data_IF_698651639865
#
_entry.id   IF_698651639865
#
_cell.length_a   1.000
_cell.length_b   1.000
_cell.length_c   1.000
_cell.angle_alpha   90.00
_cell.angle_beta   90.00
_cell.angle_gamma   90.00
#
_symmetry.space_group_name_H-M   'P 1'
#
loop_
_entity.id
_entity.type
_entity.pdbx_description
1 polymer ?
#
# COMPACT_ATOMS: atom_id res chain seq x y z
N UNK A 1 -24.14 -6.14 -13.85
CA UNK A 1 -23.07 -6.02 -12.93
C UNK A 1 -23.63 -4.58 -12.08
N UNK A 2 -23.91 -5.29 -10.69
CA UNK A 2 -24.51 -4.18 -9.32
C UNK A 2 -23.26 -3.40 -9.06
N UNK A 3 -24.11 -2.13 -9.68
CA UNK A 3 -22.60 -1.13 -8.81
C UNK A 3 -22.09 -1.16 -7.45
N UNK A 4 -22.68 -2.02 -6.80
CA UNK A 4 -22.15 -2.36 -5.69
C UNK A 4 -20.76 -3.70 -5.40
N UNK A 5 -21.20 -4.60 -6.66
CA UNK A 5 -20.00 -5.24 -6.92
C UNK A 5 -18.46 -4.71 -7.17
N UNK A 6 -19.06 -4.14 -7.88
CA UNK A 6 -17.95 -2.89 -8.36
C UNK A 6 -16.98 -1.87 -7.13
N UNK A 7 -17.76 -1.60 -6.61
CA UNK A 7 -16.81 -1.05 -5.69
C UNK A 7 -16.54 -1.80 -4.41
N UNK A 8 -16.67 -2.99 -4.44
CA UNK A 8 -16.23 -4.32 -3.63
C UNK A 8 -14.66 -4.63 -4.21
N UNK A 9 -14.76 -4.74 -6.26
CA UNK A 9 -13.26 -5.09 -6.07
C UNK A 9 -12.65 -3.90 -6.21
N UNK A 10 -12.85 -2.84 -6.42
CA UNK A 10 -12.05 -1.62 -6.20
C UNK A 10 -11.35 -0.84 -4.93
N UNK A 11 -12.30 -1.70 -4.33
CA UNK A 11 -12.03 -1.90 -2.80
C UNK A 11 -10.69 -2.40 -2.49
N UNK A 12 -10.65 -3.87 -2.69
CA UNK A 12 -9.57 -4.75 -2.74
C UNK A 12 -8.31 -4.52 -3.42
N UNK A 13 -8.60 -3.84 -4.68
CA UNK A 13 -7.36 -3.90 -4.59
C UNK A 13 -6.98 -2.06 -4.19
N UNK A 14 -7.48 -1.46 -4.23
CA UNK A 14 -7.18 -0.42 -3.28
C UNK A 14 -6.15 -0.91 -2.50
N UNK A 15 -6.94 -1.57 -1.31
CA UNK A 15 -6.33 -2.60 -0.10
C UNK A 15 -4.90 -3.08 -0.42
N UNK A 16 -4.39 -3.87 -1.50
CA UNK A 16 -3.82 -4.45 -2.16
C UNK A 16 -2.66 -3.17 -2.55
N UNK A 17 -3.19 -1.94 -3.10
CA UNK A 17 -1.97 -0.95 -3.35
C UNK A 17 -1.46 -1.06 -2.48
N UNK A 18 -2.33 -0.48 -1.09
CA UNK A 18 -1.64 0.28 0.29
C UNK A 18 -0.90 -0.85 0.76
N UNK A 19 -0.88 -1.92 0.60
CA UNK A 19 -0.16 -2.74 1.26
C UNK A 19 1.17 -3.11 0.62
N UNK A 20 0.84 -2.98 -0.89
CA UNK A 20 1.97 -3.28 -1.71
C UNK A 20 3.16 -1.74 -1.33
N UNK A 21 2.61 -0.44 -1.32
CA UNK A 21 3.11 0.42 -1.32
C UNK A 21 4.10 0.43 0.04
N UNK A 22 3.05 -0.03 1.24
CA UNK A 22 3.52 0.33 2.37
C UNK A 22 4.85 -0.67 2.87
N UNK A 23 5.05 -1.59 1.88
CA UNK A 23 6.08 -2.63 2.60
C UNK A 23 7.15 -2.22 1.36
N UNK A 24 7.14 -1.38 0.59
CA UNK A 24 7.36 -0.73 -0.44
C UNK A 24 8.56 0.47 0.10
N UNK A 25 7.61 1.28 1.28
CA UNK A 25 8.14 1.89 1.59
C UNK A 25 9.06 1.87 2.96
N UNK A 26 8.37 0.75 3.77
CA UNK A 26 9.59 0.07 4.52
C UNK A 26 10.85 -0.62 3.94
N UNK A 27 10.80 -1.31 3.38
CA UNK A 27 11.91 -1.82 2.54
C UNK A 27 12.78 -0.46 2.05
N UNK A 28 12.74 1.23 1.41
CA UNK A 28 13.23 1.97 1.35
C UNK A 28 14.10 2.73 2.79
N UNK A 29 13.20 2.63 3.95
CA UNK A 29 13.57 3.39 5.04
C UNK A 29 14.55 2.39 5.74
N UNK A 30 14.21 1.16 5.74
CA UNK A 30 15.15 0.31 6.01
C UNK A 30 16.76 0.39 5.82
N UNK A 31 16.30 0.28 4.54
CA UNK A 31 17.85 0.57 3.69
C UNK A 31 18.36 1.95 4.35
N UNK A 32 17.95 3.21 3.91
CA UNK A 32 18.33 4.11 4.63
C UNK A 32 18.57 4.14 6.12
N UNK A 33 17.99 3.64 7.01
CA UNK A 33 18.50 3.40 8.44
C UNK A 33 19.87 3.02 8.22
N UNK A 34 19.71 1.42 7.61
CA UNK A 34 20.98 1.12 7.45
C UNK A 34 22.33 1.41 7.37
N UNK A 35 21.79 2.25 5.89
CA UNK A 35 22.76 2.72 5.26
C UNK A 35 23.34 4.25 5.80
N UNK A 36 22.59 4.81 7.14
CA UNK A 36 22.70 6.09 8.15
C UNK A 36 23.69 5.45 9.27
N UNK A 37 23.53 4.10 9.39
CA UNK A 37 23.62 3.33 10.83
C UNK A 37 25.56 3.14 10.58
N UNK A 38 25.69 2.49 9.22
CA UNK A 38 26.43 2.24 8.92
C UNK A 38 27.79 3.59 8.41
N UNK A 39 27.18 4.54 8.11
CA UNK A 39 28.30 5.30 8.42
C UNK A 39 28.74 6.63 9.16
N UNK A 40 27.39 6.44 9.53
CA UNK A 40 27.84 6.87 11.28
C UNK A 40 29.20 5.87 11.98
N UNK A 41 29.04 4.43 12.01
CA UNK A 41 29.78 3.47 12.41
C UNK A 41 31.28 3.53 11.77
N UNK A 42 31.23 3.80 10.54
CA UNK A 42 32.75 3.97 9.93
C UNK A 42 33.36 5.51 9.89
N UNK A 43 32.41 6.49 9.90
CA UNK A 43 33.16 7.38 11.37
C UNK A 43 33.90 7.34 12.36
N UNK A 44 32.66 6.26 13.36
CA UNK A 44 33.35 6.30 14.88
C UNK A 44 34.37 5.30 14.87
N UNK A 45 34.76 4.48 13.87
CA UNK A 45 35.60 3.35 14.14
C UNK A 45 37.14 4.40 13.21
N UNK A 46 37.19 5.44 12.75
CA UNK A 46 38.27 6.12 12.34
C UNK A 46 37.98 5.66 10.51
N UNK A 47 37.16 4.38 9.89
CA UNK A 47 37.15 3.90 8.33
C UNK A 47 37.48 5.25 7.40
N UNK A 48 36.64 6.01 7.97
CA UNK A 48 36.02 6.70 6.90
C UNK A 48 36.53 8.58 7.82
N UNK A 49 37.24 9.50 7.25
CA UNK A 49 37.51 10.56 7.77
C UNK A 49 36.37 11.32 7.00
N UNK A 50 35.93 12.13 8.39
CA UNK A 50 34.42 13.07 8.20
C UNK A 50 35.38 14.05 7.55
N UNK A 51 36.27 15.04 7.55
CA UNK A 51 36.71 16.17 7.02
C UNK A 51 37.16 16.02 5.41
N UNK A 52 37.06 15.00 5.00
CA UNK A 52 37.69 14.58 3.60
C UNK A 52 36.29 14.71 2.69
N UNK A 53 37.04 15.18 1.60
CA UNK A 53 35.83 16.58 1.03
C UNK A 53 34.70 15.06 -0.15
N UNK A 54 35.41 13.61 -0.11
CA UNK A 54 34.72 12.40 -0.56
C UNK A 54 33.55 12.20 0.20
N UNK A 55 33.55 11.44 1.77
CA UNK A 55 33.03 11.36 2.34
C UNK A 55 32.35 12.75 2.22
N UNK A 56 32.32 13.53 2.88
CA UNK A 56 30.96 14.93 2.89
C UNK A 56 29.96 14.76 1.46
N UNK A 57 30.42 15.06 0.58
CA UNK A 57 30.02 14.69 -0.53
C UNK A 57 29.18 13.38 -0.70
N UNK A 58 29.74 12.12 -0.35
CA UNK A 58 29.40 10.88 0.08
C UNK A 58 27.94 10.56 0.75
N UNK A 59 27.94 11.28 2.10
CA UNK A 59 27.28 11.36 3.07
C UNK A 59 26.13 12.44 2.22
N UNK A 60 26.55 14.02 1.78
CA UNK A 60 24.98 14.77 1.00
C UNK A 60 24.25 13.87 0.09
N UNK A 61 25.03 13.38 -0.88
CA UNK A 61 24.67 13.02 -2.05
C UNK A 61 23.51 11.73 -1.53
N UNK A 62 24.08 10.70 -0.81
CA UNK A 62 23.96 9.95 -0.06
C UNK A 62 22.36 9.87 0.83
N UNK A 63 22.15 11.21 1.49
CA UNK A 63 21.36 12.12 1.89
C UNK A 63 20.33 12.28 0.88
N UNK A 64 20.57 12.99 -0.39
CA UNK A 64 19.63 13.70 -0.69
C UNK A 64 18.72 12.55 -1.54
N UNK A 65 19.66 11.08 -2.52
CA UNK A 65 18.90 10.28 -2.70
C UNK A 65 17.95 8.68 -2.19
N UNK A 66 18.49 9.22 -0.64
CA UNK A 66 17.64 8.73 -0.06
C UNK A 66 16.36 9.14 0.62
N UNK A 67 16.17 10.84 0.80
CA UNK A 67 15.47 12.11 0.64
C UNK A 67 14.45 11.62 -0.36
N UNK A 68 15.03 11.86 -1.72
CA UNK A 68 13.43 12.14 -2.91
C UNK A 68 13.05 10.04 -2.62
N UNK A 69 13.98 9.19 -2.40
CA UNK A 69 13.27 7.55 -2.74
C UNK A 69 12.13 7.72 -1.56
N UNK A 70 12.40 8.40 -0.18
CA UNK A 70 11.12 8.28 0.80
C UNK A 70 10.15 9.21 0.49
N UNK A 71 10.43 10.38 -0.09
CA UNK A 71 9.61 11.34 -0.68
C UNK A 71 9.25 10.66 -1.34
N UNK A 72 8.95 10.08 -2.88
CA UNK A 72 8.10 9.81 -3.59
C UNK A 72 7.83 8.43 -3.00
N UNK A 73 8.03 7.31 -2.45
CA UNK A 73 7.50 6.76 -1.71
C UNK A 73 5.94 7.01 -0.40
N UNK A 74 6.63 8.36 0.55
CA UNK A 74 5.23 8.59 0.62
C UNK A 74 4.25 9.51 0.45
N UNK A 75 4.81 9.66 -1.09
CA UNK A 75 3.40 10.26 -2.44
C UNK A 75 2.88 9.64 -2.73
N UNK A 76 3.12 8.40 -3.22
CA UNK A 76 2.34 7.13 -3.58
C UNK A 76 1.55 6.29 -2.34
N UNK A 77 2.28 6.20 -1.01
CA UNK A 77 1.75 5.99 -0.12
C UNK A 77 0.67 6.65 0.43
N UNK A 78 0.04 7.76 0.14
CA UNK A 78 -0.46 8.97 0.45
C UNK A 78 -1.75 8.84 -0.68
N UNK A 79 -0.86 8.65 -1.88
CA UNK A 79 -2.38 8.67 -2.65
C UNK A 79 -3.06 7.03 -2.96
N UNK A 80 -2.72 6.11 -2.79
CA UNK A 80 -2.96 4.90 -2.54
C UNK A 80 -3.67 4.48 -0.74
N UNK A 81 -3.69 5.53 0.16
CA UNK A 81 -4.33 5.38 1.31
C UNK A 81 -5.36 6.25 1.08
N UNK A 82 -5.54 7.31 0.24
CA UNK A 82 -7.11 7.94 0.14
C UNK A 82 -7.64 7.21 -0.84
N UNK A 83 -7.07 6.78 -1.97
CA UNK A 83 -7.89 5.69 -2.56
C UNK A 83 -8.61 4.96 -1.79
N UNK A 84 -7.94 4.19 -1.19
CA UNK A 84 -8.53 3.36 -0.32
C UNK A 84 -9.57 3.85 1.24
N UNK A 85 -9.73 5.22 1.98
CA UNK A 85 -10.19 5.59 2.47
C UNK A 85 -11.78 5.88 1.67
N UNK A 86 -11.33 6.16 0.30
CA UNK A 86 -12.60 6.84 -0.53
C UNK A 86 -13.26 5.42 -0.86
N UNK A 87 -12.85 4.42 -1.50
CA UNK A 87 -13.25 3.15 -1.76
C UNK A 87 -14.10 2.24 -0.14
N UNK A 88 -13.44 2.66 1.11
CA UNK A 88 -14.25 1.78 1.70
C UNK A 88 -14.86 2.46 2.18
N UNK A 89 -15.93 3.82 1.36
CA UNK A 89 -16.58 4.78 1.82
C UNK A 89 -17.93 4.24 1.22
N UNK A 90 -17.15 4.37 -0.28
CA UNK A 90 -18.21 3.29 -1.00
C UNK A 90 -18.96 2.50 -0.98
N UNK A 91 -18.25 1.44 -0.20
CA UNK A 91 -18.17 -0.10 0.30
C UNK A 91 -19.19 -0.24 1.66
N UNK A 92 -18.91 0.78 2.52
CA UNK A 92 -19.45 0.93 3.82
C UNK A 92 -19.36 2.86 4.83
N UNK A 93 -20.94 2.42 5.14
CA UNK A 93 -21.56 4.38 5.36
C UNK A 93 -20.33 4.70 6.71
N UNK A 94 -19.35 3.80 6.96
CA UNK A 94 -18.38 3.98 8.32
C UNK A 94 -17.06 3.83 7.56
N UNK A 95 -17.05 3.66 6.40
CA UNK A 95 -15.55 3.69 5.35
C UNK A 95 -14.57 2.81 6.39
N UNK A 96 -13.65 3.07 6.76
CA UNK A 96 -12.36 1.97 7.58
C UNK A 96 -13.06 1.60 8.71
N UNK A 97 -13.78 2.45 9.09
CA UNK A 97 -14.21 2.69 10.60
C UNK A 97 -13.01 3.37 11.62
N UNK A 98 -13.17 3.37 13.00
CA UNK A 98 -12.48 3.64 13.98
C UNK A 98 -11.08 3.10 14.15
N UNK A 99 -11.26 1.65 13.80
CA UNK A 99 -9.79 0.86 14.38
C UNK A 99 -8.74 1.62 12.93
N UNK A 100 -9.07 1.46 11.63
CA UNK A 100 -8.64 2.07 10.18
C UNK A 100 -8.46 3.28 10.51
N UNK A 101 -9.22 4.27 10.68
CA UNK A 101 -8.58 5.65 11.22
C UNK A 101 -7.52 5.67 12.28
N UNK A 102 -7.73 4.68 13.19
CA UNK A 102 -6.91 5.14 14.47
C UNK A 102 -5.48 4.22 13.96
N UNK A 103 -5.62 3.09 13.62
CA UNK A 103 -3.69 2.83 12.75
C UNK A 103 -3.46 3.82 11.80
N UNK A 104 -4.02 4.57 10.97
CA UNK A 104 -3.49 5.46 9.82
C UNK A 104 -3.05 6.50 10.73
N UNK A 105 -3.63 6.95 12.00
CA UNK A 105 -3.18 8.28 12.67
C UNK A 105 -2.41 7.91 13.64
N UNK A 106 -1.93 7.05 14.03
CA UNK A 106 -0.72 6.19 14.77
C UNK A 106 0.03 6.43 13.85
N UNK A 107 0.31 6.09 12.38
CA UNK A 107 1.27 5.26 11.48
C UNK A 107 1.54 7.20 11.12
N UNK A 108 0.93 7.94 10.75
CA UNK A 108 1.37 9.28 10.40
C UNK A 108 1.40 10.26 11.24
N UNK A 109 1.41 9.83 12.37
CA UNK A 109 1.37 10.24 14.15
C UNK A 109 3.35 10.13 14.29
N UNK A 110 3.41 8.42 13.92
CA UNK A 110 4.87 7.77 14.13
C UNK A 110 5.84 8.25 12.94
N UNK A 111 5.15 7.88 11.53
CA UNK A 111 6.44 8.63 10.95
C UNK A 111 6.73 10.40 11.03
N UNK A 112 5.88 11.30 11.15
CA UNK A 112 6.13 12.62 11.52
C UNK A 112 6.92 12.73 12.33
N UNK A 113 6.34 12.05 13.96
CA UNK A 113 7.60 12.61 15.13
C UNK A 113 8.93 11.73 15.33
N UNK A 114 9.10 11.00 14.43
CA UNK A 114 10.24 10.19 13.88
C UNK A 114 10.93 11.35 13.02
N UNK A 115 9.86 12.19 12.33
CA UNK A 115 10.89 13.34 11.40
C UNK A 115 11.11 14.45 12.35
N UNK A 116 10.52 14.82 13.45
CA UNK A 116 10.61 15.89 14.05
C UNK A 116 11.31 16.15 15.32
N UNK A 117 11.20 14.77 15.89
CA UNK A 117 12.29 14.57 17.29
C UNK A 117 13.75 14.17 16.42
N UNK A 118 14.61 14.92 16.76
CA UNK A 118 15.92 14.37 16.36
C UNK A 118 16.50 13.14 17.46
N UNK A 119 15.77 11.63 17.24
CA UNK A 119 15.93 10.67 18.00
C UNK A 119 17.29 9.66 16.96
N UNK A 120 17.87 9.21 18.28
CA UNK A 120 18.71 8.69 17.35
C UNK A 120 18.36 7.52 16.71
N UNK A 121 19.00 6.71 15.25
CA UNK A 121 18.82 6.34 13.98
C UNK A 121 17.65 5.00 14.42
N UNK A 122 18.77 4.23 15.32
CA UNK A 122 18.09 3.07 15.54
C UNK A 122 16.37 3.16 16.11
N UNK A 123 16.58 4.51 17.07
CA UNK A 123 14.65 4.23 17.56
C UNK A 123 14.09 4.79 16.42
N UNK A 124 14.71 6.23 15.50
CA UNK A 124 13.75 6.48 14.41
C UNK A 124 13.37 5.18 13.48
N UNK A 125 14.08 4.41 13.33
CA UNK A 125 14.29 3.18 12.69
C UNK A 125 12.98 2.61 13.05
N UNK A 126 12.92 1.78 14.69
CA UNK A 126 12.07 1.34 15.27
C UNK A 126 10.57 2.01 15.44
N UNK A 127 10.69 3.18 15.27
CA UNK A 127 9.58 4.15 15.33
C UNK A 127 8.65 3.82 14.28
N UNK A 128 9.44 3.82 12.77
CA UNK A 128 8.80 4.03 11.79
C UNK A 128 8.35 2.27 11.25
N UNK A 129 9.28 1.09 12.13
CA UNK A 129 8.66 -0.27 11.83
C UNK A 129 7.08 -0.19 12.62
N UNK A 130 7.24 0.61 13.55
CA UNK A 130 6.14 0.58 14.35
C UNK A 130 4.87 1.44 13.49
N UNK A 131 5.22 2.45 13.05
CA UNK A 131 4.00 2.91 12.18
C UNK A 131 3.92 2.30 11.12
N UNK A 132 4.85 1.25 10.60
CA UNK A 132 4.10 0.70 9.08
C UNK A 132 3.25 -0.73 10.03
N UNK A 133 3.83 -1.26 10.85
CA UNK A 133 2.67 -2.58 11.70
C UNK A 133 1.47 -1.90 11.99
N UNK A 134 1.22 -0.49 12.51
CA UNK A 134 0.00 0.24 12.65
C UNK A 134 -0.66 0.46 11.80
N UNK A 135 -0.10 0.77 10.38
CA UNK A 135 -0.73 1.40 9.18
C UNK A 135 -1.22 -0.33 8.99
N UNK A 136 -0.47 -1.17 8.49
CA UNK A 136 -0.89 -2.17 7.98
C UNK A 136 -1.95 -3.30 8.65
N UNK A 137 -2.34 -3.61 10.28
CA UNK A 137 -2.87 -4.05 10.85
C UNK A 137 -4.32 -3.27 10.84
N UNK A 138 -4.34 -1.71 10.66
CA UNK A 138 -5.41 -0.81 10.51
C UNK A 138 -6.00 -1.20 9.18
N UNK A 139 -5.19 -1.19 8.28
CA UNK A 139 -6.02 -2.42 6.83
C UNK A 139 -6.25 -3.13 6.81
N UNK A 140 -5.80 -4.38 7.36
CA UNK A 140 -6.09 -5.69 7.54
C UNK A 140 -7.56 -5.72 8.30
N UNK A 141 -7.50 -5.17 9.46
CA UNK A 141 -8.51 -5.02 10.39
C UNK A 141 -9.98 -4.79 9.70
N UNK A 142 -9.56 -3.42 8.94
CA UNK A 142 -10.93 -2.40 8.12
C UNK A 142 -11.25 -3.83 7.11
N UNK A 143 -10.35 -4.56 6.62
CA UNK A 143 -10.84 -5.15 5.62
C UNK A 143 -11.65 -6.57 6.17
N UNK A 144 -11.11 -6.92 7.40
CA UNK A 144 -11.18 -8.40 8.10
C UNK A 144 -13.19 -7.99 8.45
N UNK A 145 -13.44 -6.74 8.75
CA UNK A 145 -14.50 -6.21 9.06
C UNK A 145 -15.30 -6.03 8.17
N UNK A 146 -15.36 -5.65 6.98
CA UNK A 146 -15.95 -5.66 5.40
C UNK A 146 -16.43 -6.55 5.20
N UNK A 147 -15.53 -7.76 5.51
CA UNK A 147 -15.23 -9.16 5.09
C UNK A 147 -16.70 -9.71 5.75
N UNK A 148 -16.69 -9.46 7.15
CA UNK A 148 -17.89 -9.77 7.86
C UNK A 148 -19.49 -8.76 7.44
N UNK A 149 -19.24 -7.85 7.35
CA UNK A 149 -20.40 -7.00 6.74
C UNK A 149 -20.71 -7.78 5.61
N UNK A 150 -19.91 -8.16 4.06
CA UNK A 150 -20.67 -8.43 3.33
C UNK A 150 -20.50 -9.89 2.58
N UNK A 151 -19.95 -10.37 3.60
CA UNK A 151 -20.12 -11.84 3.45
C UNK A 151 -19.38 -12.58 2.43
N UNK A 152 -18.43 -11.16 1.93
CA UNK A 152 -17.88 -11.82 0.55
C UNK A 152 -16.21 -12.27 0.73
N UNK A 153 -15.83 -13.59 0.90
CA UNK A 153 -14.73 -14.22 1.29
C UNK A 153 -13.21 -14.28 -0.08
N UNK A 154 -13.71 -13.44 -1.16
CA UNK A 154 -12.69 -12.98 -2.37
C UNK A 154 -12.26 -11.78 -2.15
N UNK A 155 -12.86 -10.56 -1.04
CA UNK A 155 -11.82 -9.47 -0.59
C UNK A 155 -10.31 -9.95 0.27
N UNK A 156 -10.35 -11.65 0.48
CA UNK A 156 -9.37 -12.36 1.22
C UNK A 156 -8.05 -12.72 0.24
N UNK A 157 -8.39 -12.33 -0.83
CA UNK A 157 -7.12 -12.43 -1.25
C UNK A 157 -6.86 -13.81 -2.81
N UNK A 158 -8.06 -14.58 -2.83
CA UNK A 158 -7.88 -15.24 -4.19
C UNK A 158 -8.07 -14.55 -5.47
N UNK A 159 -6.74 -14.62 -6.40
CA UNK A 159 -6.39 -14.17 -7.48
C UNK A 159 -7.28 -14.38 -7.77
N UNK A 160 -8.39 -13.54 -8.34
CA UNK A 160 -8.91 -13.39 -9.80
C UNK A 160 -8.16 -12.67 -10.63
N UNK A 161 -7.99 -13.34 -11.81
CA UNK A 161 -7.01 -13.02 -12.71
C UNK A 161 -7.46 -11.38 -12.97
N UNK A 162 -6.92 -10.43 -12.89
CA UNK A 162 -7.11 -9.12 -13.62
C UNK A 162 -8.41 -9.00 -15.19
N UNK A 163 -7.93 -9.84 -15.88
CA UNK A 163 -9.00 -10.56 -17.05
C UNK A 163 -9.37 -11.63 -16.76
N UNK A 164 -10.37 -12.02 -17.17
CA UNK A 164 -10.80 -13.34 -16.97
C UNK A 164 -11.53 -13.56 -18.48
N UNK A 165 -11.83 -14.67 -19.17
CA UNK A 165 -12.84 -15.50 -20.34
C UNK A 165 -13.90 -14.35 -20.33
N UNK A 166 -14.72 -13.91 -18.97
CA UNK A 166 -16.07 -13.63 -19.09
C UNK A 166 -15.25 -11.95 -19.27
N UNK A 167 -14.77 -11.32 -19.31
CA UNK A 167 -14.16 -9.69 -19.56
C UNK A 167 -13.84 -9.84 -21.17
N UNK A 168 -13.48 -10.87 -21.78
CA UNK A 168 -13.67 -10.64 -22.90
C UNK A 168 -14.45 -11.72 -24.14
N UNK A 169 -15.74 -11.90 -23.22
CA UNK A 169 -17.18 -11.83 -23.82
C UNK A 169 -17.74 -10.71 -24.54
N UNK A 170 -17.81 -10.99 -25.53
CA UNK A 170 -18.30 -10.47 -27.06
C UNK A 170 -19.69 -9.90 -26.38
N UNK A 171 -20.06 -10.76 -25.93
CA UNK A 171 -21.53 -10.26 -25.78
C UNK A 171 -21.73 -9.48 -23.97
N UNK A 172 -20.84 -8.96 -23.66
CA UNK A 172 -21.18 -7.86 -23.08
C UNK A 172 -20.90 -6.67 -23.73
N UNK A 173 -20.34 -6.61 -24.53
CA UNK A 173 -20.22 -5.33 -25.52
C UNK A 173 -20.95 -4.87 -26.74
N UNK A 174 -21.01 -6.14 -27.67
CA UNK A 174 -21.96 -6.19 -28.60
C UNK A 174 -23.12 -6.82 -28.60
N UNK A 175 -23.89 -6.28 -28.77
CA UNK A 175 -25.62 -6.68 -28.73
C UNK A 175 -25.94 -7.34 -29.60
N UNK A 176 -24.96 -7.61 -30.80
CA UNK A 176 -25.30 -8.85 -31.97
C UNK A 176 -24.81 -10.30 -31.52
N UNK A 177 -23.72 -9.93 -30.42
CA UNK A 177 -23.05 -11.29 -30.28
C UNK A 177 -24.37 -11.90 -29.22
N UNK A 178 -24.74 -10.93 -28.58
CA UNK A 178 -25.56 -11.26 -27.42
C UNK A 178 -26.63 -12.10 -27.97
N UNK A 179 -27.29 -11.03 -28.69
CA UNK A 179 -28.91 -11.69 -29.15
C UNK A 179 -28.39 -13.05 -30.20
N UNK A 180 -27.55 -13.38 -30.60
CA UNK A 180 -27.03 -14.62 -31.12
C UNK A 180 -27.04 -15.57 -30.35
N UNK A 181 -26.50 -15.46 -28.98
CA UNK A 181 -25.91 -16.50 -27.90
C UNK A 181 -27.23 -16.86 -26.96
N UNK A 182 -28.28 -15.81 -27.44
CA UNK A 182 -29.92 -15.96 -26.79
C UNK A 182 -30.55 -16.80 -28.10
N UNK A 183 -30.21 -16.85 -29.29
CA UNK A 183 -31.04 -17.49 -30.39
C UNK A 183 -30.71 -19.14 -30.52
N UNK A 184 -29.18 -19.35 -29.99
CA UNK A 184 -28.63 -20.35 -30.88
C UNK A 184 -28.00 -21.59 -28.86
N UNK A 185 -28.28 -20.84 -27.78
CA UNK A 185 -28.12 -21.33 -26.68
C UNK A 185 -26.18 -20.80 -26.55
N UNK A 186 -25.90 -21.04 -25.65
CA UNK A 186 -24.43 -20.85 -25.04
C UNK A 186 -23.83 -21.91 -25.08
N UNK A 187 -23.01 -21.93 -25.82
CA UNK A 187 -22.33 -23.13 -25.86
C UNK A 187 -21.67 -24.10 -25.06
N UNK A 188 -21.44 -23.73 -23.83
CA UNK A 188 -21.01 -24.13 -22.64
C UNK A 188 -21.90 -24.87 -21.54
N UNK A 189 -23.27 -24.94 -22.15
CA UNK A 189 -24.89 -25.55 -21.31
C UNK A 189 -24.58 -27.29 -22.03
N UNK A 190 -23.74 -27.62 -23.16
CA UNK A 190 -23.91 -28.80 -23.17
C UNK A 190 -22.79 -29.99 -22.42
N UNK A 191 -23.56 -30.16 -21.09
CA UNK A 191 -23.03 -31.58 -20.95
C UNK A 191 -24.12 -32.21 -19.99
#
# INVERSE_FOLDING_TARGET
MNAHEGDLDTFALATRRVIRFSMGYLVVALLTTGLTLAGVLALKSGAADPLSVGTRAGFLLGGLVAGLAILVCVIGLLVSTVVWIVSAHKVTPTGPGAVGYGGLLLAVLLMTLGHVLTLPTAAAGAMQIVAWLALVTGVLLTRSRIRRLTGRPDLGGRLRPTVTSDDWDASRWDPEVAREIERRGRPTDLR
#
